data_IF_344537363964
#
_entry.id   IF_344537363964
#
_cell.length_a   1.000
_cell.length_b   1.000
_cell.length_c   1.000
_cell.angle_alpha   90.00
_cell.angle_beta   90.00
_cell.angle_gamma   90.00
#
_symmetry.space_group_name_H-M   'P 1'
#
loop_
_entity.id
_entity.type
_entity.pdbx_description
1 polymer ?
#
# COMPACT_ATOMS: atom_id res chain seq x y z
N UNK A 1 26.38 -10.62 26.63
CA UNK A 1 25.34 -10.36 26.27
C UNK A 1 24.94 -9.07 25.25
N UNK A 2 24.90 -9.83 24.04
CA UNK A 2 24.57 -8.34 22.74
C UNK A 2 23.20 -7.94 23.04
N UNK A 3 23.12 -6.37 23.19
CA UNK A 3 21.81 -5.40 23.22
C UNK A 3 20.65 -5.79 22.06
N UNK A 4 19.47 -6.28 22.62
CA UNK A 4 18.93 -6.45 21.33
C UNK A 4 18.42 -4.81 20.30
N UNK A 5 18.08 -5.38 19.51
CA UNK A 5 17.60 -4.16 18.53
C UNK A 5 16.33 -3.21 19.25
N UNK A 6 16.61 -1.96 19.12
CA UNK A 6 15.70 -1.09 19.59
C UNK A 6 14.09 -0.92 19.62
N UNK A 7 14.12 -1.44 18.15
CA UNK A 7 12.28 -2.28 17.91
C UNK A 7 11.89 -3.54 18.16
N UNK A 8 12.92 -4.27 19.26
CA UNK A 8 12.29 -4.96 20.23
C UNK A 8 11.59 -4.59 21.34
N UNK A 9 12.14 -3.31 21.82
CA UNK A 9 12.02 -3.13 23.25
C UNK A 9 11.42 -1.85 23.57
N UNK A 10 10.87 -1.21 21.96
CA UNK A 10 9.48 -0.08 21.92
C UNK A 10 8.45 -0.58 21.90
N UNK A 11 7.59 0.31 22.54
CA UNK A 11 6.28 -0.29 22.03
C UNK A 11 6.22 0.18 20.53
N UNK A 12 5.48 -0.30 19.63
CA UNK A 12 5.39 0.27 18.39
C UNK A 12 3.68 -0.59 17.78
N UNK A 13 3.36 -0.10 16.73
CA UNK A 13 1.86 -0.12 16.30
C UNK A 13 2.32 -1.48 15.15
N UNK A 14 1.69 -2.38 15.28
CA UNK A 14 1.83 -3.97 13.89
C UNK A 14 2.34 -3.21 13.09
N UNK A 15 3.31 -3.63 12.18
CA UNK A 15 3.92 -3.28 10.89
C UNK A 15 4.91 -2.33 11.30
N UNK A 16 4.65 -1.63 12.06
CA UNK A 16 5.58 0.18 12.02
C UNK A 16 6.70 -0.73 11.19
N UNK A 17 7.30 -1.37 11.97
CA UNK A 17 8.65 -2.46 11.32
C UNK A 17 8.17 -3.60 10.91
N UNK A 18 8.37 -3.76 9.58
CA UNK A 18 8.01 -4.81 9.12
C UNK A 18 8.82 -5.46 8.03
N UNK A 19 10.09 -6.67 7.98
CA UNK A 19 10.15 -7.21 7.25
C UNK A 19 9.87 -8.01 5.81
N UNK A 20 10.37 -7.60 4.62
CA UNK A 20 9.71 -8.17 3.62
C UNK A 20 10.65 -9.59 2.56
N UNK A 21 9.78 -10.39 2.32
CA UNK A 21 10.52 -11.27 1.73
C UNK A 21 9.56 -11.92 0.44
N UNK A 22 10.08 -12.98 -0.32
CA UNK A 22 9.24 -13.72 -1.62
C UNK A 22 9.88 -15.06 -1.02
N UNK A 23 8.36 -16.06 -0.91
CA UNK A 23 8.39 -17.30 -1.07
C UNK A 23 7.90 -17.78 -2.29
N UNK A 24 9.58 -18.99 -2.95
CA UNK A 24 9.44 -18.99 -4.30
C UNK A 24 8.15 -19.57 -4.76
N UNK A 25 8.73 -20.25 -6.22
CA UNK A 25 7.55 -19.88 -6.74
C UNK A 25 6.20 -21.01 -6.59
N UNK A 26 5.22 -20.37 -6.68
CA UNK A 26 3.68 -21.73 -6.76
C UNK A 26 3.40 -21.48 -8.16
N UNK A 27 2.49 -22.71 -8.56
CA UNK A 27 1.76 -22.60 -9.78
C UNK A 27 0.44 -22.51 -9.60
N UNK A 28 -0.32 -21.41 -9.68
CA UNK A 28 -1.53 -21.00 -9.70
C UNK A 28 -2.47 -21.32 -11.09
N UNK A 29 -4.12 -21.58 -10.76
CA UNK A 29 -4.83 -21.90 -12.14
C UNK A 29 -5.59 -20.14 -11.66
N UNK A 30 -5.29 -19.38 -13.15
CA UNK A 30 -5.76 -17.98 -12.51
C UNK A 30 -7.24 -17.71 -12.86
N UNK A 31 -7.87 -19.04 -13.55
CA UNK A 31 -9.72 -18.83 -13.69
C UNK A 31 -9.69 -20.44 -13.99
N UNK A 32 -11.13 -20.96 -13.21
CA UNK A 32 -11.63 -22.39 -13.74
C UNK A 32 -12.39 -21.91 -14.89
N UNK A 33 -11.33 -23.26 -15.74
CA UNK A 33 -12.32 -23.48 -17.09
C UNK A 33 -11.41 -24.49 -17.61
N UNK A 34 -11.68 -25.57 -18.48
CA UNK A 34 -11.08 -26.62 -19.21
C UNK A 34 -9.59 -26.31 -20.27
N UNK A 35 -9.03 -26.74 -19.68
CA UNK A 35 -7.67 -26.45 -20.68
C UNK A 35 -6.80 -24.97 -20.37
N UNK A 36 -6.79 -24.86 -19.32
CA UNK A 36 -6.41 -23.76 -18.19
C UNK A 36 -4.70 -24.17 -17.98
N UNK A 37 -3.55 -23.26 -18.44
CA UNK A 37 -2.19 -23.77 -17.82
C UNK A 37 -2.41 -23.01 -16.67
N UNK A 38 -1.17 -23.98 -16.05
CA UNK A 38 -0.78 -23.15 -14.63
C UNK A 38 0.28 -22.52 -14.71
N UNK A 39 -0.33 -20.88 -14.16
CA UNK A 39 1.14 -20.04 -14.46
C UNK A 39 1.86 -19.77 -12.97
N UNK A 40 3.15 -19.45 -13.35
CA UNK A 40 4.13 -19.27 -11.90
C UNK A 40 3.89 -18.59 -11.21
N UNK A 41 3.71 -17.96 -9.75
CA UNK A 41 3.37 -17.00 -9.48
C UNK A 41 4.47 -17.26 -7.98
N UNK A 42 4.29 -15.83 -7.16
CA UNK A 42 5.34 -16.32 -5.81
C UNK A 42 4.20 -15.45 -4.83
N UNK A 43 4.94 -15.75 -3.71
CA UNK A 43 3.74 -14.64 -2.29
C UNK A 43 5.11 -13.87 -1.66
N UNK A 44 4.64 -12.90 -1.73
CA UNK A 44 5.08 -11.46 -0.73
C UNK A 44 4.73 -11.80 0.11
N UNK A 45 5.96 -12.08 1.55
CA UNK A 45 5.73 -12.31 3.06
C UNK A 45 6.21 -10.59 3.56
N UNK A 46 4.96 -10.37 4.55
CA UNK A 46 5.40 -9.24 4.85
C UNK A 46 5.20 -9.53 6.45
N UNK A 47 6.35 -9.13 7.19
CA UNK A 47 6.47 -9.76 8.44
C UNK A 47 6.53 -8.89 9.33
N UNK A 48 6.03 -8.29 10.64
CA UNK A 48 6.07 -7.76 11.06
C UNK A 48 7.34 -7.70 12.41
N UNK A 49 7.51 -7.28 12.34
CA UNK A 49 9.38 -7.45 13.68
C UNK A 49 8.94 -6.79 14.65
N UNK A 50 7.78 -6.05 15.27
CA UNK A 50 7.12 -6.30 16.73
C UNK A 50 6.42 -7.35 17.07
N UNK A 51 5.54 -7.50 16.75
CA UNK A 51 4.66 -8.71 17.05
C UNK A 51 4.45 -9.84 16.33
N UNK A 52 5.34 -10.18 15.25
CA UNK A 52 5.84 -11.70 14.56
C UNK A 52 4.24 -11.72 13.49
N UNK A 53 3.68 -11.32 13.38
CA UNK A 53 2.13 -11.41 12.74
C UNK A 53 2.93 -11.44 10.63
N UNK A 54 2.18 -11.96 10.53
CA UNK A 54 2.12 -11.70 8.63
C UNK A 54 1.11 -11.81 8.16
N UNK A 55 1.63 -10.80 6.80
CA UNK A 55 0.66 -10.64 6.34
C UNK A 55 1.03 -11.08 4.67
N UNK A 56 0.37 -11.62 4.05
CA UNK A 56 0.61 -12.31 2.65
C UNK A 56 -0.38 -12.14 1.69
N UNK A 57 0.62 -11.51 0.59
CA UNK A 57 0.39 -10.76 -0.90
C UNK A 57 0.60 -11.76 -1.77
N UNK A 58 -0.09 -12.19 -2.60
CA UNK A 58 0.15 -12.39 -3.98
C UNK A 58 0.74 -12.16 -4.94
N UNK A 59 1.90 -12.37 -5.78
CA UNK A 59 2.34 -11.75 -6.79
C UNK A 59 2.46 -12.39 -8.11
N UNK A 60 2.22 -12.04 -9.11
CA UNK A 60 2.59 -12.29 -10.35
C UNK A 60 4.02 -13.13 -11.09
N UNK A 61 4.81 -12.09 -10.49
CA UNK A 61 6.37 -12.74 -11.15
C UNK A 61 6.98 -11.88 -9.37
N UNK A 62 8.71 -11.64 -9.69
CA UNK A 62 9.49 -10.93 -9.10
C UNK A 62 10.25 -9.67 -9.69
N UNK A 63 8.80 -9.22 -10.39
CA UNK A 63 9.19 -7.90 -11.00
C UNK A 63 8.97 -6.64 -10.41
N UNK A 64 10.00 -5.60 -9.79
CA UNK A 64 9.17 -4.06 -8.92
C UNK A 64 8.21 -4.16 -9.43
N UNK A 65 7.46 -3.91 -10.29
CA UNK A 65 5.86 -3.35 -10.70
C UNK A 65 4.93 -4.61 -9.77
N UNK A 66 4.99 -5.88 -9.79
CA UNK A 66 4.33 -7.00 -9.34
C UNK A 66 4.45 -7.06 -7.68
N UNK A 67 5.39 -6.39 -6.66
CA UNK A 67 5.55 -6.06 -5.63
C UNK A 67 5.11 -4.71 -5.30
N UNK A 68 5.15 -3.52 -5.82
CA UNK A 68 4.20 -2.49 -5.89
C UNK A 68 3.23 -2.68 -5.74
N UNK A 69 2.75 -3.24 -6.51
CA UNK A 69 1.09 -3.97 -6.22
C UNK A 69 0.63 -4.24 -5.31
N UNK A 70 1.42 -5.45 -4.78
CA UNK A 70 1.49 -6.35 -3.23
C UNK A 70 1.61 -5.20 -2.02
N UNK A 71 2.77 -4.05 -2.32
CA UNK A 71 2.72 -3.13 -0.98
C UNK A 71 1.44 -2.40 -1.01
N UNK A 72 0.70 -2.08 -2.00
CA UNK A 72 -0.09 -0.86 -1.96
C UNK A 72 -1.21 -1.66 -1.40
N UNK A 73 -1.75 -3.42 -2.19
CA UNK A 73 -2.46 -3.62 -1.25
C UNK A 73 -2.26 -4.36 0.42
N UNK A 74 -1.14 -4.41 0.94
CA UNK A 74 -0.88 -4.67 1.92
C UNK A 74 -1.30 -3.33 3.00
N UNK A 75 -0.57 -2.27 2.49
CA UNK A 75 -0.66 -0.48 2.89
C UNK A 75 -2.34 -0.36 3.05
N UNK A 76 -3.31 -0.50 2.40
CA UNK A 76 -4.49 -0.39 2.37
C UNK A 76 -5.15 -1.22 3.09
N UNK A 77 -4.83 -2.34 3.69
CA UNK A 77 -5.31 -3.23 4.52
C UNK A 77 -4.79 -3.31 5.76
N UNK A 78 -3.20 -2.58 6.18
CA UNK A 78 -2.68 -1.99 7.33
C UNK A 78 -2.26 -0.94 7.71
N UNK A 79 -2.54 -0.13 6.62
CA UNK A 79 -2.36 1.13 7.12
C UNK A 79 -0.42 1.60 6.67
N UNK A 80 -0.23 2.61 6.91
CA UNK A 80 1.07 3.07 6.87
C UNK A 80 2.10 2.46 7.64
N UNK A 81 2.98 2.23 7.07
CA UNK A 81 4.04 1.13 8.16
C UNK A 81 5.29 2.51 7.80
N UNK A 82 6.55 2.34 9.02
CA UNK A 82 7.27 3.30 9.88
C UNK A 82 8.59 3.15 8.64
N UNK A 83 9.34 1.82 8.56
CA UNK A 83 10.38 1.10 7.99
C UNK A 83 9.62 -0.32 7.64
N UNK A 84 10.50 -0.30 6.44
CA UNK A 84 10.49 -1.56 5.58
C UNK A 84 11.74 -2.46 5.36
N UNK A 85 12.18 -3.33 5.73
CA UNK A 85 13.63 -4.00 5.87
C UNK A 85 13.39 -5.24 4.42
N UNK A 86 14.37 -5.07 3.76
CA UNK A 86 14.55 -6.26 2.29
C UNK A 86 15.74 -6.73 1.87
N UNK A 87 16.09 -7.76 1.39
CA UNK A 87 17.23 -8.02 1.18
C UNK A 87 17.58 -6.66 -0.14
N UNK A 88 18.78 -6.69 -0.85
CA UNK A 88 19.31 -6.25 -2.16
C UNK A 88 18.40 -6.84 -3.43
N UNK A 89 17.19 -7.47 -3.52
CA UNK A 89 16.33 -7.77 -4.52
C UNK A 89 16.22 -7.24 -5.53
N UNK A 90 16.45 -7.10 -7.07
CA UNK A 90 16.02 -6.17 -7.83
C UNK A 90 14.86 -5.50 -7.56
N UNK A 91 13.90 -6.15 -7.45
CA UNK A 91 12.58 -5.87 -7.17
C UNK A 91 12.27 -4.88 -6.10
N UNK A 92 12.93 -5.09 -5.02
CA UNK A 92 12.95 -4.09 -3.74
C UNK A 92 13.71 -3.21 -3.92
N UNK A 93 15.00 -3.45 -5.03
CA UNK A 93 15.85 -2.01 -4.37
C UNK A 93 14.93 -1.33 -5.77
N UNK A 94 14.56 -1.08 -7.06
CA UNK A 94 13.61 -0.98 -8.00
C UNK A 94 12.21 0.13 -7.05
N UNK A 95 11.92 -0.88 -6.31
CA UNK A 95 10.63 -0.18 -5.69
C UNK A 95 11.01 0.65 -4.55
N UNK A 96 12.42 0.52 -4.07
CA UNK A 96 12.46 1.57 -3.25
C UNK A 96 13.52 2.81 -3.95
N UNK A 97 13.81 2.91 -5.35
CA UNK A 97 14.33 3.73 -5.98
C UNK A 97 12.90 4.54 -6.53
N UNK A 98 11.26 3.67 -7.06
CA UNK A 98 10.44 4.69 -7.32
C UNK A 98 9.37 5.73 -5.96
N UNK A 99 10.23 5.17 -4.87
CA UNK A 99 9.45 5.88 -3.93
C UNK A 99 10.23 7.09 -4.01
N UNK A 100 11.76 6.96 -3.58
CA UNK A 100 12.40 7.77 -3.14
C UNK A 100 12.11 9.02 -4.69
N UNK A 101 11.89 8.89 -5.60
CA UNK A 101 11.10 9.53 -6.46
C UNK A 101 10.18 10.58 -6.07
N UNK A 102 9.28 9.36 -5.68
CA UNK A 102 7.49 9.74 -5.62
C UNK A 102 8.27 11.10 -4.50
N UNK A 103 9.26 10.75 -3.09
CA UNK A 103 9.56 11.71 -1.97
C UNK A 103 9.92 13.10 -2.73
N UNK A 104 11.04 13.09 -3.62
CA UNK A 104 11.59 14.22 -3.86
C UNK A 104 10.63 14.66 -4.78
N UNK A 105 9.89 14.09 -5.77
CA UNK A 105 8.60 15.20 -6.36
C UNK A 105 8.00 15.57 -5.20
N UNK A 106 7.14 15.33 -4.29
CA UNK A 106 6.44 15.96 -3.31
C UNK A 106 7.10 16.95 -2.65
N UNK A 107 8.61 16.43 -2.02
CA UNK A 107 9.42 17.77 -1.54
C UNK A 107 9.88 18.91 -2.40
N UNK A 108 9.39 18.38 -3.64
CA UNK A 108 9.90 19.87 -4.97
C UNK A 108 9.67 21.19 -4.45
N UNK A 109 9.64 22.67 -3.80
CA UNK A 109 8.93 23.58 -3.99
C UNK A 109 8.24 23.59 -5.02
N UNK A 110 8.12 23.42 -6.11
CA UNK A 110 7.50 23.73 -7.61
C UNK A 110 6.41 22.87 -7.29
N UNK A 111 5.95 21.67 -6.95
CA UNK A 111 5.45 20.60 -6.97
C UNK A 111 4.51 21.08 -5.77
N UNK A 112 4.98 21.62 -4.45
CA UNK A 112 4.26 22.01 -3.05
C UNK A 112 3.14 23.39 -3.37
N UNK A 113 4.00 24.62 -4.36
CA UNK A 113 2.85 25.42 -5.19
C UNK A 113 2.08 25.57 -5.65
N UNK A 114 2.34 24.55 -6.79
CA UNK A 114 1.20 23.84 -7.70
C UNK A 114 0.53 23.73 -7.03
N UNK A 115 0.31 22.39 -6.22
CA UNK A 115 -0.30 21.59 -5.52
C UNK A 115 -1.36 22.72 -4.50
N UNK A 116 -0.38 23.74 -3.50
CA UNK A 116 -1.26 24.62 -2.92
C UNK A 116 -2.13 25.54 -3.46
N UNK A 117 -1.66 25.86 -4.72
CA UNK A 117 -2.59 26.68 -5.65
C UNK A 117 -3.70 25.64 -5.88
N UNK A 118 -3.59 24.80 -6.72
CA UNK A 118 -4.40 23.95 -7.26
C UNK A 118 -5.67 23.58 -6.24
N UNK A 119 -5.49 23.47 -5.09
CA UNK A 119 -6.39 23.16 -3.59
C UNK A 119 -6.88 24.32 -3.38
N UNK A 120 -6.55 25.53 -3.44
CA UNK A 120 -7.01 27.22 -3.19
C UNK A 120 -7.79 27.42 -4.46
N UNK A 121 -7.60 27.89 -5.57
CA UNK A 121 -8.36 27.49 -6.50
C UNK A 121 -9.49 26.47 -6.76
N UNK A 122 -9.31 25.20 -6.93
CA UNK A 122 -10.04 24.20 -6.83
C UNK A 122 -11.08 23.83 -5.59
N UNK A 123 -11.52 24.61 -4.32
CA UNK A 123 -11.64 24.45 -3.19
C UNK A 123 -13.15 23.99 -3.11
N UNK A 124 -12.92 22.40 -3.04
CA UNK A 124 -14.38 22.00 -2.81
C UNK A 124 -15.59 22.78 -2.02
N UNK A 125 -16.80 23.20 -2.14
CA UNK A 125 -17.51 23.77 -1.40
C UNK A 125 -18.55 22.40 -0.78
N UNK A 126 -18.09 22.20 0.59
CA UNK A 126 -19.12 20.77 1.27
C UNK A 126 -20.05 21.53 1.84
N UNK A 127 -21.29 21.17 0.67
CA UNK A 127 -22.60 21.81 1.44
C UNK A 127 -23.42 19.93 2.27
N UNK A 128 -23.60 20.77 3.75
CA UNK A 128 -24.57 19.48 4.25
C UNK A 128 -26.44 19.99 4.24
N UNK A 129 -27.15 19.31 4.36
CA UNK A 129 -28.30 19.37 4.54
C UNK A 129 -28.21 19.91 5.82
N UNK A 130 -29.71 20.61 6.09
CA UNK A 130 -29.95 21.01 7.53
C UNK A 130 -30.79 19.83 8.21
N UNK A 131 -30.51 19.48 10.03
CA UNK A 131 -31.25 18.55 10.21
C UNK A 131 -32.29 18.62 9.95
N UNK A 132 -32.76 16.78 10.28
CA UNK A 132 -33.89 16.81 9.68
C UNK A 132 -35.04 16.93 8.24
N UNK A 133 -34.01 17.94 7.51
CA UNK A 133 -34.60 18.54 6.26
C UNK A 133 -33.75 17.21 4.94
N UNK A 134 -34.40 15.88 5.30
CA UNK A 134 -34.33 14.72 4.28
C UNK A 134 -34.68 14.90 2.59
N UNK A 135 -35.78 15.86 2.36
CA UNK A 135 -36.05 16.13 1.13
C UNK A 135 -35.11 18.10 0.63
N UNK A 136 -34.73 18.09 1.29
CA UNK A 136 -33.63 19.18 0.57
C UNK A 136 -32.63 19.15 -0.47
N UNK A 137 -32.32 17.44 -0.68
CA UNK A 137 -31.31 16.99 -1.36
C UNK A 137 -32.03 15.82 -2.68
N UNK A 138 -32.03 16.67 -3.48
CA UNK A 138 -32.65 16.11 -4.95
C UNK A 138 -32.13 14.97 -5.56
N UNK A 139 -30.62 15.18 -5.07
CA UNK A 139 -29.68 13.62 -5.51
C UNK A 139 -30.05 12.54 -4.48
N UNK A 140 -30.69 13.11 -3.85
CA UNK A 140 -31.20 11.97 -2.86
C UNK A 140 -32.15 10.28 -3.69
N UNK A 141 -32.82 11.08 -5.25
CA UNK A 141 -33.14 10.29 -5.70
C UNK A 141 -32.85 9.66 -6.71
N UNK A 142 -31.52 10.56 -6.96
CA UNK A 142 -30.72 9.67 -8.23
C UNK A 142 -29.96 8.41 -7.50
N UNK A 143 -29.90 7.52 -6.33
CA UNK A 143 -29.66 6.72 -6.15
C UNK A 143 -30.25 5.54 -6.53
N UNK A 144 -30.94 5.60 -7.58
CA UNK A 144 -32.17 3.94 -7.87
C UNK A 144 -31.41 3.14 -7.04
N UNK A 145 -32.63 2.32 -5.88
CA UNK A 145 -32.19 0.97 -5.97
C UNK A 145 -31.70 -0.07 -7.07
#
# INVERSE_FOLDING_TARGET
MADLPSYRVREAKAFCHTGIDYAGPLYIIPYRRRGVHKIKAYVCLFVCLVTKAVHIELASDLSTEAFLNALKRFLSRRGPVGTIYSDCGTNFVGAKSHLDNIYNVLESEQYLDKFSNELRDNRIEWKLNPPSAPHFGAWKQCTMY
#
